data_IF_070529328786
#
_entry.id   IF_070529328786
#
_cell.length_a   1.000
_cell.length_b   1.000
_cell.length_c   1.000
_cell.angle_alpha   90.00
_cell.angle_beta   90.00
_cell.angle_gamma   90.00
#
_symmetry.space_group_name_H-M   'P 1'
#
loop_
_entity.id
_entity.type
_entity.pdbx_description
1 polymer ?
#
# COMPACT_ATOMS: atom_id res chain seq x y z
N UNK A 1 -4.53 43.47 -39.76
CA UNK A 1 -4.08 42.18 -40.59
C UNK A 1 -2.59 42.44 -39.28
N UNK A 2 -2.26 41.51 -38.01
CA UNK A 2 -1.63 41.63 -37.34
C UNK A 2 -0.08 40.93 -37.95
N UNK A 3 0.94 41.47 -38.18
CA UNK A 3 2.12 40.31 -38.50
C UNK A 3 2.73 40.28 -36.90
N UNK A 4 2.34 39.24 -36.72
CA UNK A 4 2.98 38.57 -35.85
C UNK A 4 4.41 38.08 -36.30
N UNK A 5 5.42 38.43 -35.38
CA UNK A 5 7.02 38.44 -35.61
C UNK A 5 6.86 36.97 -35.83
N UNK A 6 7.61 35.93 -36.38
CA UNK A 6 8.12 34.62 -35.92
C UNK A 6 8.94 34.68 -34.88
N UNK A 7 9.54 35.50 -34.44
CA UNK A 7 10.05 35.58 -33.69
C UNK A 7 9.64 35.12 -32.20
N UNK A 8 8.03 35.83 -32.08
CA UNK A 8 7.44 35.98 -30.73
C UNK A 8 6.64 34.61 -30.76
N UNK A 9 6.76 33.77 -31.91
CA UNK A 9 5.84 32.62 -32.16
C UNK A 9 6.42 31.23 -31.59
N UNK A 10 8.28 31.56 -32.29
CA UNK A 10 9.48 30.18 -31.20
C UNK A 10 9.34 30.70 -30.14
N UNK A 11 9.05 31.80 -29.36
CA UNK A 11 9.38 32.01 -28.06
C UNK A 11 8.02 31.71 -27.19
N UNK A 12 6.96 31.61 -27.14
CA UNK A 12 5.66 31.19 -27.06
C UNK A 12 5.47 29.52 -26.98
N UNK A 13 5.75 29.03 -28.48
CA UNK A 13 6.39 27.76 -28.51
C UNK A 13 6.84 27.20 -27.39
N UNK A 14 8.14 27.60 -27.44
CA UNK A 14 9.60 27.46 -26.42
C UNK A 14 8.68 27.23 -24.72
N UNK A 15 8.69 28.06 -24.50
CA UNK A 15 8.08 28.74 -23.14
C UNK A 15 6.88 27.64 -22.95
N UNK A 16 5.79 27.31 -23.72
CA UNK A 16 4.62 26.26 -23.69
C UNK A 16 5.18 24.94 -23.66
N UNK A 17 6.18 24.43 -24.17
CA UNK A 17 6.85 23.06 -24.41
C UNK A 17 8.10 23.25 -22.74
N UNK A 18 8.61 24.20 -22.65
CA UNK A 18 9.05 23.98 -21.18
C UNK A 18 8.03 24.29 -20.08
N UNK A 19 6.96 24.32 -20.01
CA UNK A 19 5.95 24.64 -19.37
C UNK A 19 4.61 23.05 -19.19
N UNK A 20 5.06 22.38 -20.07
CA UNK A 20 4.70 20.95 -20.42
C UNK A 20 5.47 19.87 -20.06
N UNK A 21 6.52 20.19 -20.05
CA UNK A 21 7.66 19.08 -18.78
C UNK A 21 7.76 19.64 -17.53
N UNK A 22 7.39 20.67 -17.12
CA UNK A 22 7.18 20.93 -15.41
C UNK A 22 6.42 20.38 -14.85
N UNK A 23 5.27 19.89 -15.26
CA UNK A 23 4.18 19.23 -15.09
C UNK A 23 4.31 17.75 -14.54
N UNK A 24 4.89 17.32 -14.96
CA UNK A 24 5.27 16.12 -14.49
C UNK A 24 6.21 15.47 -13.23
N UNK A 25 6.68 16.87 -12.36
CA UNK A 25 7.17 16.41 -11.33
C UNK A 25 6.57 17.19 -10.38
N UNK A 26 4.98 16.60 -9.88
CA UNK A 26 4.67 16.54 -9.04
C UNK A 26 5.03 15.00 -8.07
N UNK A 27 6.00 15.24 -7.55
CA UNK A 27 6.57 14.62 -6.64
C UNK A 27 6.05 14.82 -5.05
N UNK A 28 4.55 14.65 -5.37
CA UNK A 28 4.16 14.68 -3.77
C UNK A 28 4.47 13.92 -2.87
N UNK A 29 5.15 14.49 -2.19
CA UNK A 29 5.84 13.90 -0.61
C UNK A 29 5.13 12.96 0.03
N UNK A 30 5.67 11.97 -0.53
CA UNK A 30 4.56 11.21 0.17
C UNK A 30 5.23 10.04 1.35
N UNK A 31 5.00 10.61 2.46
CA UNK A 31 5.40 10.78 4.21
C UNK A 31 5.25 9.25 3.84
N UNK A 32 4.78 8.47 4.05
CA UNK A 32 4.24 7.26 3.61
C UNK A 32 5.50 6.41 3.53
N UNK A 33 6.73 6.49 2.98
CA UNK A 33 7.67 5.68 3.15
C UNK A 33 8.00 5.06 3.98
N UNK A 34 8.99 3.81 4.01
CA UNK A 34 9.16 3.23 5.42
C UNK A 34 10.39 3.56 5.39
N UNK A 35 10.87 4.04 7.19
CA UNK A 35 11.49 4.77 8.22
C UNK A 35 11.11 5.80 8.19
N UNK A 36 10.03 6.66 7.56
CA UNK A 36 10.01 7.75 8.04
C UNK A 36 8.17 7.92 9.06
N UNK A 37 7.14 7.30 8.74
CA UNK A 37 5.98 7.40 9.07
C UNK A 37 5.80 5.99 9.69
N UNK A 38 6.30 5.19 8.32
CA UNK A 38 6.09 3.79 8.61
C UNK A 38 7.53 3.20 9.51
N UNK A 39 7.48 2.24 9.87
CA UNK A 39 8.42 1.84 10.02
C UNK A 39 9.00 1.21 9.38
N UNK A 40 10.21 0.75 9.56
CA UNK A 40 10.91 -0.30 8.45
C UNK A 40 10.87 -1.81 7.84
N UNK A 41 10.31 -1.96 9.05
CA UNK A 41 9.39 -3.52 8.93
C UNK A 41 7.95 -3.58 9.31
N UNK A 42 7.00 -3.32 8.84
CA UNK A 42 5.71 -2.95 9.20
C UNK A 42 5.06 -4.03 9.73
N UNK A 43 4.35 -3.69 10.15
CA UNK A 43 3.20 -4.93 10.61
C UNK A 43 3.76 -6.34 10.61
N UNK A 44 4.60 -6.63 11.02
CA UNK A 44 5.24 -7.68 12.12
C UNK A 44 3.87 -9.18 11.83
N UNK A 45 3.20 -8.39 12.95
CA UNK A 45 2.58 -9.27 13.73
C UNK A 45 1.02 -9.77 12.61
N UNK A 46 0.41 -8.72 11.92
CA UNK A 46 0.04 -9.06 11.02
C UNK A 46 0.14 -10.25 9.79
N UNK A 47 1.67 -9.53 9.48
CA UNK A 47 2.18 -11.06 8.45
C UNK A 47 2.17 -12.30 8.80
N UNK A 48 2.48 -12.50 10.48
CA UNK A 48 2.23 -13.56 11.29
C UNK A 48 0.71 -14.24 10.87
N UNK A 49 -0.56 -13.12 11.35
CA UNK A 49 -1.99 -13.40 11.34
C UNK A 49 -2.49 -13.55 9.98
N UNK A 50 -1.63 -13.11 8.86
CA UNK A 50 -2.27 -13.42 7.53
C UNK A 50 -1.84 -14.78 6.97
N UNK A 51 -0.75 -15.44 7.30
CA UNK A 51 -0.60 -16.19 7.11
C UNK A 51 -0.96 -17.69 7.74
N UNK A 52 -1.30 -17.32 9.42
CA UNK A 52 -1.74 -18.07 9.90
C UNK A 52 -3.33 -18.72 9.55
N UNK A 53 -4.02 -17.46 9.28
CA UNK A 53 -5.40 -17.33 9.03
C UNK A 53 -5.91 -17.91 7.37
N UNK A 54 -4.87 -17.62 6.49
CA UNK A 54 -4.75 -18.08 5.31
C UNK A 54 -4.61 -19.32 4.88
N UNK A 55 -3.28 -19.79 6.05
CA UNK A 55 -2.50 -21.36 5.63
C UNK A 55 -3.16 -22.34 6.96
N UNK A 56 -3.34 -21.71 7.64
CA UNK A 56 -4.44 -22.28 9.25
C UNK A 56 -3.01 -22.45 9.92
N UNK A 57 -3.33 -23.25 11.26
CA UNK A 57 -2.45 -23.15 12.48
C UNK A 57 -0.77 -23.70 12.38
N UNK A 58 -0.44 -24.31 11.30
CA UNK A 58 0.64 -24.90 11.19
C UNK A 58 1.67 -24.38 10.14
N UNK A 59 0.97 -22.63 9.90
CA UNK A 59 2.13 -21.96 9.31
C UNK A 59 2.39 -20.74 10.27
N UNK A 60 3.68 -20.60 11.29
CA UNK A 60 3.75 -19.84 12.50
C UNK A 60 3.57 -20.09 13.78
N UNK A 61 4.08 -19.53 15.01
CA UNK A 61 4.48 -19.58 15.79
C UNK A 61 2.84 -20.16 16.89
N UNK A 62 2.75 -21.07 17.68
CA UNK A 62 2.14 -21.79 18.77
C UNK A 62 1.05 -20.33 19.84
N UNK A 63 1.11 -19.92 18.89
CA UNK A 63 -0.12 -18.58 19.53
C UNK A 63 -1.49 -18.24 19.15
N UNK A 64 -2.92 -18.71 19.99
CA UNK A 64 -4.04 -17.75 20.03
C UNK A 64 -3.69 -17.05 18.94
N UNK A 65 -4.90 -17.21 17.84
CA UNK A 65 -4.93 -16.31 16.84
C UNK A 65 -5.77 -15.11 17.23
N UNK A 66 -6.54 -14.78 18.17
CA UNK A 66 -6.87 -13.58 18.46
C UNK A 66 -5.82 -12.93 19.03
N UNK A 67 -4.98 -13.17 19.46
CA UNK A 67 -3.82 -12.92 20.48
C UNK A 67 -2.63 -11.77 19.12
N UNK A 68 -2.65 -12.69 18.32
CA UNK A 68 -1.80 -12.71 17.02
C UNK A 68 -2.65 -11.14 16.54
N UNK A 69 -3.69 -11.36 15.68
CA UNK A 69 -4.67 -10.47 15.50
C UNK A 69 -4.94 -9.04 16.58
N UNK A 70 -4.93 -9.05 17.72
CA UNK A 70 -4.63 -8.02 18.48
C UNK A 70 -3.14 -7.14 18.43
N UNK A 71 -2.48 -7.54 18.20
CA UNK A 71 -1.11 -7.28 18.22
C UNK A 71 -0.89 -6.60 16.57
N UNK A 72 -1.46 -7.32 15.66
CA UNK A 72 -1.45 -7.28 14.09
C UNK A 72 -2.50 -5.54 14.35
N UNK A 73 -3.24 -5.42 14.79
CA UNK A 73 -4.51 -4.33 14.66
C UNK A 73 -4.07 -3.26 15.44
N UNK A 74 -2.85 -3.60 16.85
CA UNK A 74 -2.19 -2.51 17.68
C UNK A 74 -1.12 -1.53 16.42
N UNK A 75 0.00 -2.35 15.69
CA UNK A 75 0.57 -2.31 14.59
C UNK A 75 0.49 -0.91 13.64
N UNK A 76 -1.24 -2.07 13.26
CA UNK A 76 -1.67 -1.19 12.75
C UNK A 76 -2.62 0.35 12.65
N UNK A 77 -2.65 0.38 13.54
CA UNK A 77 -3.03 1.81 15.12
C UNK A 77 -2.40 2.66 14.89
N UNK A 78 -1.42 2.05 15.09
CA UNK A 78 -0.01 2.91 15.15
C UNK A 78 0.43 4.15 14.08
N UNK A 79 0.11 3.50 12.94
CA UNK A 79 0.23 4.05 11.84
C UNK A 79 -0.90 4.95 11.52
N UNK A 80 -0.37 6.12 10.82
CA UNK A 80 -1.44 7.49 10.93
C UNK A 80 -2.39 6.84 9.69
N UNK A 81 -3.21 7.34 9.77
CA UNK A 81 -4.65 6.38 9.02
C UNK A 81 -4.34 7.07 7.02
N UNK A 82 -3.95 7.77 7.18
CA UNK A 82 -3.47 7.93 5.30
C UNK A 82 -2.35 7.19 4.86
N UNK A 83 -1.49 6.53 6.12
CA UNK A 83 -0.36 5.71 5.73
C UNK A 83 -0.69 4.14 5.78
N UNK A 84 -2.28 4.06 6.32
CA UNK A 84 -2.48 2.27 6.67
C UNK A 84 -2.47 1.51 5.32
N UNK A 85 -2.81 1.79 4.21
CA UNK A 85 -3.09 1.12 3.34
C UNK A 85 -1.87 0.65 2.29
N UNK A 86 -1.07 2.21 2.41
CA UNK A 86 0.38 1.95 2.02
C UNK A 86 1.33 0.77 3.12
N UNK A 87 1.01 1.19 4.06
CA UNK A 87 1.83 -0.06 4.86
C UNK A 87 1.21 -1.67 4.91
N UNK A 88 -0.05 -1.92 4.90
CA UNK A 88 -0.17 -3.07 4.06
C UNK A 88 0.15 -3.53 2.75
N UNK A 89 0.15 -2.47 1.82
CA UNK A 89 1.36 -2.56 0.55
C UNK A 89 2.78 -3.42 0.96
N UNK A 90 3.28 -2.25 1.23
CA UNK A 90 4.89 -2.52 1.59
C UNK A 90 4.82 -3.48 2.35
N UNK A 91 4.32 -4.38 3.62
CA UNK A 91 4.12 -5.39 4.25
C UNK A 91 4.03 -6.61 3.25
N UNK A 92 2.80 -6.57 2.64
CA UNK A 92 2.91 -8.02 1.09
C UNK A 92 4.23 -7.74 0.58
N UNK A 93 4.59 -7.06 -0.30
CA UNK A 93 5.85 -6.68 -0.81
C UNK A 93 6.98 -7.38 -0.35
N UNK A 94 7.55 -7.20 0.95
CA UNK A 94 8.25 -7.28 1.63
C UNK A 94 8.30 -9.20 2.25
N UNK A 95 6.84 -9.52 1.79
CA UNK A 95 7.05 -11.30 2.27
C UNK A 95 7.43 -12.19 0.90
N UNK A 96 7.59 -13.50 1.60
CA UNK A 96 8.20 -13.98 0.53
C UNK A 96 7.34 -14.40 -0.53
N UNK A 97 7.03 -14.29 -1.37
CA UNK A 97 6.37 -15.16 -3.22
C UNK A 97 6.38 -16.45 -2.58
N UNK A 98 5.54 -17.38 -1.55
CA UNK A 98 5.60 -18.06 -1.55
C UNK A 98 6.77 -19.40 -1.23
N UNK A 99 7.69 -18.74 -0.68
CA UNK A 99 9.00 -19.90 -0.48
C UNK A 99 8.45 -20.96 0.14
N UNK A 100 8.51 -21.80 -0.05
CA UNK A 100 8.72 -22.98 0.23
C UNK A 100 7.70 -23.57 0.73
N UNK A 101 6.54 -23.47 0.46
CA UNK A 101 5.34 -23.94 0.95
C UNK A 101 4.41 -24.64 -0.09
N UNK A 102 3.90 -25.41 0.02
CA UNK A 102 2.91 -26.38 -0.96
C UNK A 102 1.74 -25.52 -0.92
N UNK A 103 1.33 -24.93 -2.07
CA UNK A 103 0.22 -23.56 -2.26
C UNK A 103 -0.91 -24.70 -2.11
N UNK A 104 -1.52 -24.64 -1.07
CA UNK A 104 -2.86 -25.27 -0.99
C UNK A 104 -3.67 -23.92 -1.85
N UNK A 105 -4.68 -24.07 -2.25
CA UNK A 105 -6.09 -23.15 -2.65
C UNK A 105 -6.15 -21.55 -1.51
N UNK A 106 -6.50 -22.65 -0.41
CA UNK A 106 -6.36 -21.27 0.75
C UNK A 106 -5.13 -20.83 1.11
N UNK A 107 -3.46 -21.23 0.78
CA UNK A 107 -2.28 -20.00 1.04
C UNK A 107 -2.17 -20.21 -0.47
N UNK A 108 -3.00 -19.38 -1.18
CA UNK A 108 -2.48 -18.71 -2.76
C UNK A 108 -2.07 -17.09 -2.10
N UNK A 109 -1.27 -16.69 -3.16
CA UNK A 109 -0.55 -15.35 -2.87
C UNK A 109 -1.66 -14.36 -3.74
N UNK A 110 -2.85 -14.76 -4.01
CA UNK A 110 -4.16 -14.02 -4.08
C UNK A 110 -5.10 -13.80 -3.06
N UNK A 111 -5.25 -14.88 -2.25
CA UNK A 111 -5.63 -15.32 -0.90
C UNK A 111 -5.15 -14.25 0.14
N UNK A 112 -3.85 -13.95 0.56
CA UNK A 112 -3.00 -14.04 1.70
C UNK A 112 -2.83 -12.57 1.14
N UNK A 113 -3.09 -11.60 -0.46
CA UNK A 113 -3.49 -10.31 -0.57
C UNK A 113 -5.18 -10.03 -0.30
N UNK A 114 -5.97 -10.48 -0.85
CA UNK A 114 -7.61 -10.27 -0.82
C UNK A 114 -7.76 -10.22 1.09
N UNK A 115 -7.16 -11.10 1.40
CA UNK A 115 -7.29 -11.01 3.40
C UNK A 115 -6.59 -9.62 3.52
N UNK A 116 -5.23 -9.28 3.42
CA UNK A 116 -4.52 -8.11 3.36
C UNK A 116 -5.10 -7.14 3.59
N UNK A 117 -5.53 -6.46 2.03
CA UNK A 117 -6.87 -5.16 1.76
C UNK A 117 -7.80 -5.26 2.94
N UNK A 118 -8.30 -6.15 3.81
CA UNK A 118 -9.44 -6.50 4.80
C UNK A 118 -8.84 -6.28 6.30
N UNK A 119 -7.71 -6.13 6.46
CA UNK A 119 -6.81 -5.89 8.14
C UNK A 119 -7.74 -4.73 8.31
N UNK A 120 -8.30 -3.61 7.77
CA UNK A 120 -8.71 -2.39 7.75
C UNK A 120 -10.20 -2.06 8.58
N UNK A 121 -11.05 -3.69 7.74
CA UNK A 121 -12.32 -3.71 8.15
C UNK A 121 -13.16 -4.10 9.42
N UNK A 122 -13.92 -3.54 9.55
CA UNK A 122 -14.63 -4.07 10.32
C UNK A 122 -15.09 -5.10 11.37
N UNK A 123 -14.62 -6.29 10.34
CA UNK A 123 -14.57 -7.90 10.95
C UNK A 123 -13.04 -8.64 11.23
N UNK A 124 -12.18 -7.12 11.00
CA UNK A 124 -10.87 -7.79 11.89
C UNK A 124 -10.17 -6.28 11.96
N UNK A 125 -9.63 -5.13 12.15
CA UNK A 125 -9.35 -3.99 12.87
C UNK A 125 -10.19 -3.26 13.48
N UNK A 126 -10.85 -2.64 12.37
CA UNK A 126 -11.89 -1.67 12.42
C UNK A 126 -10.87 -0.23 12.23
N UNK A 127 -10.40 0.18 11.42
CA UNK A 127 -9.38 1.22 11.60
C UNK A 127 -9.86 2.43 10.31
N UNK A 128 -10.18 3.54 10.26
CA UNK A 128 -10.19 4.24 9.27
C UNK A 128 -8.87 4.28 8.51
N UNK A 129 -8.92 4.83 7.24
CA UNK A 129 -7.89 4.87 6.67
C UNK A 129 -7.93 6.20 5.67
N UNK A 130 -7.21 6.24 4.73
CA UNK A 130 -6.95 7.78 3.47
C UNK A 130 -8.38 8.10 3.35
N UNK A 131 -9.32 7.00 3.15
CA UNK A 131 -10.76 7.22 2.06
C UNK A 131 -11.98 7.53 3.12
N UNK A 132 -11.45 7.67 4.69
CA UNK A 132 -12.12 7.78 5.78
C UNK A 132 -13.34 7.26 6.56
N UNK A 133 -13.00 5.93 6.11
CA UNK A 133 -13.84 4.65 6.15
C UNK A 133 -12.97 3.18 6.16
N UNK A 134 -13.47 2.14 7.58
CA UNK A 134 -12.43 1.16 7.40
C UNK A 134 -12.80 0.38 6.08
N UNK A 135 -12.12 0.75 4.60
CA UNK A 135 -11.42 -0.37 3.83
C UNK A 135 -10.01 0.14 3.33
N UNK A 136 -9.00 -0.40 2.46
CA UNK A 136 -8.13 -0.03 1.46
C UNK A 136 -8.90 -1.00 0.48
N UNK A 137 -8.72 -0.76 -1.13
CA UNK A 137 -8.67 -1.20 -2.80
C UNK A 137 -7.83 -2.27 -2.30
N UNK A 138 -8.19 -3.28 -3.45
CA UNK A 138 -7.16 -4.20 -3.71
C UNK A 138 -6.05 -3.95 -3.71
N UNK A 139 -4.52 -4.32 -2.72
CA UNK A 139 -3.51 -3.84 -2.40
C UNK A 139 -2.52 -4.16 -3.52
N UNK A 140 -3.16 -5.16 -4.75
CA UNK A 140 -2.41 -5.39 -5.74
C UNK A 140 -2.93 -4.59 -7.24
N UNK A 141 -4.30 -4.01 -7.06
CA UNK A 141 -4.51 -3.16 -8.33
C UNK A 141 -4.53 -1.22 -8.05
N UNK A 142 -3.97 -1.00 -7.27
CA UNK A 142 -3.49 0.33 -6.49
C UNK A 142 -2.14 0.40 -7.27
N UNK A 143 -1.73 0.07 -8.21
CA UNK A 143 -0.39 -0.21 -8.65
C UNK A 143 0.35 0.42 -9.87
N UNK A 144 -0.71 1.44 -10.47
CA UNK A 144 -0.09 1.92 -11.96
C UNK A 144 -0.94 3.36 -12.32
N UNK A 145 -1.05 4.51 -10.65
CA UNK A 145 -0.64 6.06 -10.88
C UNK A 145 0.85 6.28 -10.52
N UNK A 146 1.74 5.50 -11.18
CA UNK A 146 2.99 6.91 -11.49
C UNK A 146 2.74 7.47 -12.61
N UNK A 147 1.46 8.39 -12.83
CA UNK A 147 1.65 10.04 -13.43
C UNK A 147 2.97 10.23 -13.87
#
# INVERSE_FOLDING_TARGET
MASISSSSYVILLSAAVLLSALAAASASTNWCEPGLVIPLNPLQSCRTYLVRRTCGPGRGPFVPLPAIRARCCRELKDIVPYCRCGALRIMMDGMPAAGGVAASPSCSWAAQLDLAATLVSEAECNLVTIHGRPFCYALGAEGTTSG
#
